data_IF_205197582503
#
_entry.id   IF_205197582503
#
_cell.length_a   1.000
_cell.length_b   1.000
_cell.length_c   1.000
_cell.angle_alpha   90.00
_cell.angle_beta   90.00
_cell.angle_gamma   90.00
#
_symmetry.space_group_name_H-M   'P 1'
#
loop_
_entity.id
_entity.type
_entity.pdbx_description
1 polymer ?
#
# COMPACT_ATOMS: atom_id res chain seq x y z
N UNK A 1 -7.43 -23.02 12.69
CA UNK A 1 -6.87 -22.63 11.43
C UNK A 1 -7.76 -22.51 10.44
N UNK A 2 -7.66 -21.03 9.92
CA UNK A 2 -8.20 -20.80 9.34
C UNK A 2 -7.37 -21.16 7.64
N UNK A 3 -8.06 -21.20 6.70
CA UNK A 3 -7.27 -21.77 5.17
C UNK A 3 -6.71 -20.23 4.92
N UNK A 4 -5.29 -20.39 4.90
CA UNK A 4 -4.40 -19.30 4.38
C UNK A 4 -4.97 -19.01 2.71
N UNK A 5 -6.18 -17.74 3.02
CA UNK A 5 -6.31 -17.15 1.40
C UNK A 5 -5.38 -16.79 1.36
N UNK A 6 -5.68 -17.64 -1.01
CA UNK A 6 -4.28 -17.07 -1.53
C UNK A 6 -4.86 -15.58 -2.33
N UNK A 7 -3.50 -15.29 -2.89
CA UNK A 7 -4.27 -14.01 -3.30
C UNK A 7 -4.91 -13.97 -4.69
N UNK A 8 -4.93 -15.45 -5.67
CA UNK A 8 -5.77 -15.55 -6.70
C UNK A 8 -7.13 -15.30 -6.42
N UNK A 9 -7.26 -16.38 -5.20
CA UNK A 9 -8.90 -16.21 -4.59
C UNK A 9 -9.68 -14.93 -4.64
N UNK A 10 -8.45 -14.06 -3.37
CA UNK A 10 -9.52 -12.24 -3.59
C UNK A 10 -8.68 -11.86 -4.85
N UNK A 11 -8.22 -11.78 -5.56
CA UNK A 11 -7.95 -11.43 -6.66
C UNK A 11 -9.37 -11.43 -7.76
N UNK A 12 -9.57 -13.01 -7.87
CA UNK A 12 -10.95 -13.78 -8.47
C UNK A 12 -12.56 -12.77 -7.93
N UNK A 13 -12.32 -12.68 -6.42
CA UNK A 13 -13.16 -12.08 -5.93
C UNK A 13 -13.36 -10.34 -6.03
N UNK A 14 -12.33 -9.56 -6.15
CA UNK A 14 -12.14 -8.06 -6.29
C UNK A 14 -12.69 -7.84 -8.34
N UNK A 15 -12.61 -9.27 -8.82
CA UNK A 15 -13.21 -9.25 -10.40
C UNK A 15 -14.11 -8.88 -10.63
N UNK A 16 -15.20 -10.39 -9.67
CA UNK A 16 -16.28 -10.16 -9.93
C UNK A 16 -17.40 -9.27 -9.40
N UNK A 17 -16.59 -8.47 -8.35
CA UNK A 17 -17.19 -7.32 -7.65
C UNK A 17 -17.39 -6.39 -8.77
N UNK A 18 -15.91 -6.25 -9.21
CA UNK A 18 -15.78 -4.97 -10.17
C UNK A 18 -16.89 -5.24 -11.59
N UNK A 19 -17.12 -6.69 -11.71
CA UNK A 19 -18.20 -6.52 -12.94
C UNK A 19 -19.22 -6.62 -12.61
N UNK A 20 -19.93 -7.15 -11.37
CA UNK A 20 -21.55 -7.32 -11.32
C UNK A 20 -21.71 -5.87 -10.60
N UNK A 21 -21.13 -4.71 -9.96
CA UNK A 21 -21.40 -3.26 -9.52
C UNK A 21 -21.18 -2.25 -10.10
N UNK A 22 -20.06 -2.92 -10.61
CA UNK A 22 -19.66 -1.31 -12.06
C UNK A 22 -19.43 -1.56 -13.58
N UNK A 23 -20.09 -2.96 -13.67
CA UNK A 23 -20.16 -3.23 -15.44
C UNK A 23 -18.75 -2.66 -15.77
N UNK A 24 -17.78 -2.75 -15.22
CA UNK A 24 -16.38 -2.82 -15.93
C UNK A 24 -15.62 -3.88 -15.57
N UNK A 25 -14.20 -4.20 -16.80
CA UNK A 25 -13.19 -5.38 -16.68
C UNK A 25 -11.59 -4.67 -17.12
N UNK A 26 -11.04 -4.65 -16.64
CA UNK A 26 -10.03 -4.63 -16.62
C UNK A 26 -8.82 -5.84 -17.27
N UNK A 27 -8.02 -5.69 -18.16
CA UNK A 27 -6.52 -6.87 -18.25
C UNK A 27 -5.71 -7.12 -17.31
N UNK A 28 -5.44 -5.97 -16.83
CA UNK A 28 -3.97 -5.95 -15.64
C UNK A 28 -4.63 -5.87 -14.53
N UNK A 29 -3.88 -6.70 -13.13
CA UNK A 29 -4.80 -6.60 -11.66
C UNK A 29 -4.12 -5.54 -11.14
N UNK A 30 -3.03 -4.76 -11.54
CA UNK A 30 -3.06 -3.24 -10.92
C UNK A 30 -4.12 -2.30 -11.34
N UNK A 31 -5.11 -2.28 -12.27
CA UNK A 31 -5.72 -2.00 -12.60
C UNK A 31 -6.83 -1.92 -11.98
N UNK A 32 -6.95 -3.13 -11.35
CA UNK A 32 -8.26 -2.84 -10.57
C UNK A 32 -7.98 -2.29 -9.22
N UNK A 33 -6.70 -2.67 -9.03
CA UNK A 33 -6.21 -1.89 -7.40
C UNK A 33 -6.23 -0.12 -7.59
N UNK A 34 -5.95 0.04 -8.75
CA UNK A 34 -5.85 1.95 -8.86
C UNK A 34 -7.32 2.12 -9.00
N UNK A 35 -8.45 1.04 -9.77
CA UNK A 35 -9.70 1.22 -9.58
C UNK A 35 -10.28 1.83 -8.45
N UNK A 36 -9.86 0.37 -7.45
CA UNK A 36 -10.62 0.45 -5.51
C UNK A 36 -9.64 1.50 -5.14
N UNK A 37 -8.80 2.08 -5.23
CA UNK A 37 -8.17 3.35 -5.07
C UNK A 37 -8.94 4.30 -5.36
N UNK A 38 -9.57 4.65 -6.80
CA UNK A 38 -10.09 5.78 -7.09
C UNK A 38 -11.56 5.65 -6.53
N UNK A 39 -12.04 5.04 -5.97
CA UNK A 39 -13.62 4.81 -5.57
C UNK A 39 -13.91 5.88 -4.46
N UNK A 40 -14.52 6.79 -4.43
CA UNK A 40 -15.00 7.59 -3.12
C UNK A 40 -15.80 6.60 -1.89
N UNK A 41 -15.27 7.26 -0.76
CA UNK A 41 -16.11 6.84 0.32
C UNK A 41 -17.19 6.13 0.54
N UNK A 42 -18.13 6.68 -0.63
CA UNK A 42 -19.60 5.90 -0.84
C UNK A 42 -19.59 4.89 -1.32
N UNK A 43 -18.57 5.29 -2.68
CA UNK A 43 -18.43 3.72 -3.55
C UNK A 43 -18.11 2.44 -2.59
N UNK A 44 -17.09 2.79 -1.81
CA UNK A 44 -16.35 1.79 -0.97
C UNK A 44 -17.00 1.34 0.26
N UNK A 45 -18.53 1.90 0.74
CA UNK A 45 -19.13 1.53 1.63
C UNK A 45 -19.94 0.05 1.23
N UNK A 46 -20.09 -0.72 2.01
CA UNK A 46 -20.13 -1.99 1.94
C UNK A 46 -19.30 -2.98 0.74
N UNK A 47 -18.24 -2.33 0.00
CA UNK A 47 -17.84 -3.26 -0.89
C UNK A 47 -16.69 -4.30 -0.46
N UNK A 48 -16.04 -4.60 0.85
CA UNK A 48 -15.11 -5.52 1.39
C UNK A 48 -16.28 -6.42 1.66
N UNK A 49 -17.67 -6.44 2.19
CA UNK A 49 -18.99 -6.80 2.55
C UNK A 49 -19.12 -7.74 1.39
N UNK A 50 -19.40 -7.08 0.17
CA UNK A 50 -19.64 -7.72 -1.30
C UNK A 50 -18.51 -8.54 -1.38
N UNK A 51 -17.64 -8.21 -1.42
CA UNK A 51 -16.32 -9.03 -1.67
C UNK A 51 -15.98 -10.30 -0.67
N UNK A 52 -16.11 -10.04 0.54
CA UNK A 52 -16.00 -10.94 1.32
C UNK A 52 -17.71 -12.27 1.23
N UNK A 53 -18.72 -11.71 0.30
CA UNK A 53 -19.40 -12.89 -0.09
C UNK A 53 -19.17 -13.80 -0.82
N UNK A 54 -17.99 -13.67 -2.09
CA UNK A 54 -17.61 -14.36 -2.82
C UNK A 54 -16.68 -15.12 -2.23
N UNK A 55 -16.05 -14.88 -1.20
CA UNK A 55 -14.92 -15.61 -0.59
C UNK A 55 -14.97 -16.45 0.88
N UNK A 56 -16.45 -16.19 1.62
CA UNK A 56 -16.73 -16.13 2.73
C UNK A 56 -15.78 -16.05 4.24
N UNK A 57 -15.41 -14.63 3.85
CA UNK A 57 -14.74 -13.32 4.57
C UNK A 57 -15.90 -12.46 5.44
N UNK A 58 -15.39 -12.36 6.64
CA UNK A 58 -16.49 -10.95 7.12
C UNK A 58 -15.48 -9.50 6.30
N UNK A 59 -16.33 -8.19 6.43
CA UNK A 59 -15.80 -7.16 6.18
C UNK A 59 -14.00 -7.07 6.69
N UNK A 60 -14.37 -7.11 8.25
CA UNK A 60 -12.34 -6.75 8.76
C UNK A 60 -11.49 -7.52 8.44
N UNK A 61 -11.63 -8.84 7.78
CA UNK A 61 -10.77 -10.00 7.35
C UNK A 61 -10.82 -9.33 5.74
N UNK A 62 -11.86 -9.21 4.79
CA UNK A 62 -11.60 -9.13 3.34
C UNK A 62 -10.71 -7.42 3.84
N UNK A 63 -11.03 -6.44 4.53
CA UNK A 63 -10.01 -4.78 4.24
C UNK A 63 -8.94 -5.36 4.32
N UNK A 64 -8.68 -6.03 5.72
CA UNK A 64 -7.11 -6.32 6.41
C UNK A 64 -6.12 -7.57 4.93
N UNK A 65 -7.16 -8.54 5.14
CA UNK A 65 -6.13 -8.48 3.48
C UNK A 65 -6.53 -8.02 2.13
N UNK A 66 -6.93 -7.28 2.11
CA UNK A 66 -6.62 -6.15 0.60
C UNK A 66 -5.29 -5.27 1.44
N UNK A 67 -5.19 -4.37 2.28
CA UNK A 67 -4.46 -3.44 2.81
C UNK A 67 -3.07 -3.89 2.90
N UNK A 68 -2.87 -5.43 3.44
CA UNK A 68 -2.01 -5.94 3.98
C UNK A 68 -1.10 -7.05 3.22
N UNK A 69 -1.83 -7.97 2.48
CA UNK A 69 -1.27 -9.05 1.62
C UNK A 69 -1.51 -8.93 0.00
N UNK A 70 -3.23 -8.49 -0.44
CA UNK A 70 -3.19 -8.14 -2.03
C UNK A 70 -2.53 -6.96 -2.51
N UNK A 71 -2.91 -5.97 -2.00
CA UNK A 71 -1.98 -4.67 -2.31
C UNK A 71 -0.26 -4.61 -1.92
N UNK A 72 0.05 -5.61 -1.33
CA UNK A 72 1.76 -5.56 -1.39
C UNK A 72 2.35 -5.57 -2.40
N UNK A 73 2.17 -6.56 -3.36
CA UNK A 73 2.01 -7.23 -4.35
C UNK A 73 2.07 -6.25 -5.42
N UNK A 74 1.89 -4.96 -5.36
CA UNK A 74 1.79 -3.31 -6.39
C UNK A 74 2.85 -2.67 -5.50
N UNK A 75 3.20 -2.75 -4.61
CA UNK A 75 4.52 -1.71 -4.16
C UNK A 75 5.58 -2.07 -4.53
N UNK A 76 6.60 -0.75 -4.19
CA UNK A 76 7.81 -0.79 -5.21
C UNK A 76 8.09 -1.30 -3.74
N UNK A 77 9.56 -2.18 -3.53
CA UNK A 77 10.18 -2.28 -2.07
C UNK A 77 11.20 -0.75 -1.55
N UNK A 78 10.88 -0.51 -0.41
CA UNK A 78 11.23 1.08 -0.06
C UNK A 78 12.76 0.76 -0.13
N UNK A 79 13.48 -0.76 0.08
CA UNK A 79 14.75 -0.96 0.11
C UNK A 79 15.56 -0.51 -0.46
N UNK A 80 15.34 -0.05 -1.70
CA UNK A 80 15.88 -0.22 -3.44
C UNK A 80 16.04 1.28 -3.31
N UNK A 81 15.30 2.24 -2.99
CA UNK A 81 15.60 4.05 -2.53
C UNK A 81 16.43 3.98 -1.18
N UNK A 82 16.86 3.55 -0.62
CA UNK A 82 17.41 3.12 1.10
C UNK A 82 18.88 4.30 0.39
N UNK A 83 19.32 4.58 -0.85
CA UNK A 83 20.49 5.46 -0.53
C UNK A 83 20.24 7.18 -0.98
N UNK A 84 19.09 6.91 -1.68
CA UNK A 84 18.15 8.19 -1.65
C UNK A 84 17.81 8.54 -0.65
N UNK A 85 17.33 8.11 0.31
CA UNK A 85 16.26 8.21 1.27
C UNK A 85 17.76 8.67 2.13
N UNK A 86 18.76 8.10 2.27
CA UNK A 86 20.57 8.95 3.08
C UNK A 86 20.45 10.44 3.05
N UNK A 87 20.30 9.87 1.64
CA UNK A 87 20.58 11.50 0.95
C UNK A 87 19.76 12.30 1.28
N UNK A 88 18.59 13.07 1.24
CA UNK A 88 17.51 13.41 1.80
C UNK A 88 17.60 13.95 3.17
N UNK A 89 17.78 12.83 4.10
CA UNK A 89 17.74 12.52 5.61
C UNK A 89 19.30 13.49 5.36
N UNK A 90 20.08 13.29 4.65
CA UNK A 90 21.08 14.30 4.83
C UNK A 90 21.00 15.85 4.47
N UNK A 91 20.11 16.28 3.91
CA UNK A 91 19.27 17.54 3.29
C UNK A 91 18.79 18.21 4.29
N UNK A 92 17.32 17.23 4.74
CA UNK A 92 16.66 17.93 5.35
C UNK A 92 16.29 17.55 7.17
N UNK A 93 16.82 16.53 7.48
CA UNK A 93 17.16 16.27 8.63
C UNK A 93 15.69 15.83 9.44
N UNK A 94 14.77 16.46 9.29
CA UNK A 94 13.45 16.53 9.68
C UNK A 94 12.34 15.26 8.54
N UNK A 95 12.09 14.08 9.08
CA UNK A 95 11.17 12.80 8.86
C UNK A 95 10.21 13.52 8.01
N UNK A 96 9.32 14.12 7.76
CA UNK A 96 7.82 14.82 7.44
C UNK A 96 8.68 15.80 6.13
N UNK A 97 9.74 16.31 6.06
CA UNK A 97 10.45 16.91 5.00
C UNK A 97 10.44 15.78 3.84
N UNK A 98 11.65 14.97 4.89
CA UNK A 98 12.11 13.79 3.89
C UNK A 98 11.00 13.41 3.10
N UNK A 99 9.96 12.43 3.42
CA UNK A 99 8.73 12.53 3.30
C UNK A 99 7.99 12.90 2.05
N UNK A 100 7.99 14.03 2.03
CA UNK A 100 7.38 15.22 1.26
C UNK A 100 7.79 15.52 -0.18
N UNK A 101 9.78 15.71 0.45
CA UNK A 101 10.45 15.57 -1.23
C UNK A 101 10.62 14.03 -1.74
N UNK A 102 10.58 13.34 -1.10
CA UNK A 102 10.32 11.53 -1.70
C UNK A 102 9.27 11.44 -2.08
N UNK A 103 8.46 11.63 -1.76
CA UNK A 103 6.77 11.82 -2.71
C UNK A 103 6.84 12.36 -4.07
N UNK A 104 7.38 13.40 -4.02
CA UNK A 104 7.56 14.65 -4.82
C UNK A 104 8.20 14.27 -6.01
N UNK A 105 9.44 13.33 -5.70
CA UNK A 105 10.51 13.10 -6.87
C UNK A 105 9.75 11.88 -7.41
N UNK A 106 8.89 10.73 -6.66
CA UNK A 106 8.41 9.35 -7.13
C UNK A 106 7.02 9.48 -7.20
N UNK A 107 6.35 10.72 -8.07
CA UNK A 107 4.96 10.50 -8.11
C UNK A 107 4.12 9.19 -8.85
N UNK A 108 5.02 8.46 -9.61
CA UNK A 108 4.69 7.42 -10.24
C UNK A 108 4.91 6.03 -10.07
N UNK A 109 5.17 6.09 -8.22
CA UNK A 109 5.65 5.05 -7.83
C UNK A 109 4.71 4.78 -6.78
N UNK A 110 4.34 3.84 -6.60
CA UNK A 110 3.43 3.24 -5.47
C UNK A 110 4.13 2.24 -4.31
N UNK A 111 4.34 3.25 -3.20
CA UNK A 111 5.05 2.61 -1.73
C UNK A 111 3.91 2.20 -0.71
N UNK A 112 4.45 1.26 -0.10
CA UNK A 112 3.69 1.03 0.96
C UNK A 112 4.31 2.03 2.31
N UNK A 113 3.03 3.63 2.53
CA UNK A 113 3.29 4.65 3.12
C UNK A 113 3.93 4.25 4.69
N UNK A 114 3.00 3.31 4.69
CA UNK A 114 3.81 3.30 6.22
C UNK A 114 5.20 2.18 6.54
N UNK A 115 5.46 1.49 5.78
CA UNK A 115 6.79 1.19 5.24
C UNK A 115 7.93 2.44 5.11
N UNK A 116 7.92 3.44 4.49
CA UNK A 116 8.79 3.93 3.56
C UNK A 116 8.37 5.18 5.50
N UNK A 117 7.58 5.24 6.00
CA UNK A 117 7.65 6.08 7.41
C UNK A 117 8.27 5.58 8.52
N UNK A 118 8.74 4.25 8.18
CA UNK A 118 9.52 3.78 9.27
C UNK A 118 10.88 3.61 8.81
N UNK A 119 10.97 2.96 7.43
CA UNK A 119 12.23 3.60 6.93
C UNK A 119 13.06 4.73 7.36
N UNK A 120 12.22 5.57 6.82
CA UNK A 120 12.42 7.45 7.21
C UNK A 120 12.86 7.50 8.79
N UNK A 121 11.79 7.19 9.40
CA UNK A 121 12.27 7.60 10.87
C UNK A 121 13.60 6.90 11.64
N UNK A 122 13.33 5.48 11.08
CA UNK A 122 14.54 4.81 11.50
C UNK A 122 15.86 5.75 11.02
N UNK A 123 15.74 5.73 9.79
CA UNK A 123 17.26 6.26 8.98
C UNK A 123 17.84 7.82 9.96
N UNK A 124 16.96 8.59 10.15
CA UNK A 124 16.79 9.97 11.24
C UNK A 124 17.18 9.53 12.38
N UNK A 125 17.07 8.69 13.63
CA UNK A 125 16.97 8.47 14.33
C UNK A 125 18.63 7.85 14.27
N UNK A 126 19.60 7.29 13.37
CA UNK A 126 20.46 6.68 13.58
C UNK A 126 21.90 7.23 13.20
N UNK A 127 21.11 8.16 11.93
CA UNK A 127 22.01 9.65 11.93
C UNK A 127 22.33 10.46 13.34
N UNK A 128 21.15 10.78 14.23
CA UNK A 128 21.08 11.38 15.32
C UNK A 128 22.33 10.84 16.67
N UNK A 129 22.32 9.75 16.59
CA UNK A 129 23.17 9.16 17.23
C UNK A 129 24.31 8.84 16.59
N UNK A 130 24.90 8.96 15.61
CA UNK A 130 26.33 9.10 15.09
C UNK A 130 26.63 10.31 15.12
N UNK A 131 26.02 11.60 15.27
CA UNK A 131 26.18 12.95 15.68
C UNK A 131 26.51 12.94 17.16
N UNK A 132 25.76 12.31 17.87
CA UNK A 132 25.83 12.52 19.53
C UNK A 132 27.20 12.02 19.93
N UNK A 133 27.53 11.04 19.26
CA UNK A 133 28.83 10.54 19.47
C UNK A 133 30.61 10.92 19.21
N UNK A 134 29.94 12.16 18.17
CA UNK A 134 30.88 13.15 17.91
C UNK A 134 31.39 14.13 18.67
#
# INVERSE_FOLDING_TARGET
>A
MQPELKIEFFSHAIKQYVGDFFKTSFQQLVQYYDFLRSLSNKQRYGMWKNIGQYIHLDQKQCREFFHNTWSAQFFEPVTTYRPELKQLIDQFEDPKLVLAEFTRRHLNVIFNKHELQVVIQTLCKRKQTEKDKK
#
